data_IF_726445824344
#
_entry.id   IF_726445824344
#
_cell.length_a   1.000
_cell.length_b   1.000
_cell.length_c   1.000
_cell.angle_alpha   90.00
_cell.angle_beta   90.00
_cell.angle_gamma   90.00
#
_symmetry.space_group_name_H-M   'P 1'
#
loop_
_entity.id
_entity.type
_entity.pdbx_description
1 polymer ?
#
# COMPACT_ATOMS: atom_id res chain seq x y z
N UNK A 1 -26.87 -21.07 -23.74
CA UNK A 1 -25.41 -21.25 -23.18
C UNK A 1 -24.84 -20.16 -21.89
N UNK A 2 -25.34 -18.95 -21.68
CA UNK A 2 -25.02 -18.07 -20.46
C UNK A 2 -25.66 -18.90 -19.14
N UNK A 3 -26.62 -19.03 -19.36
CA UNK A 3 -28.04 -19.45 -17.96
C UNK A 3 -27.17 -20.68 -17.55
N UNK A 4 -26.49 -21.62 -18.73
CA UNK A 4 -25.79 -23.37 -17.77
C UNK A 4 -24.22 -22.82 -17.37
N UNK A 5 -23.88 -21.93 -18.31
CA UNK A 5 -22.62 -21.22 -17.61
C UNK A 5 -22.49 -21.08 -16.10
N UNK A 6 -23.60 -20.17 -16.08
CA UNK A 6 -23.76 -19.43 -14.50
C UNK A 6 -24.37 -21.08 -13.72
N UNK A 7 -24.89 -21.61 -14.14
CA UNK A 7 -25.71 -22.39 -12.93
C UNK A 7 -24.48 -23.49 -12.95
N UNK A 8 -23.26 -23.78 -13.41
CA UNK A 8 -22.48 -24.90 -13.28
C UNK A 8 -21.45 -24.08 -12.65
N UNK A 9 -21.19 -22.69 -13.22
CA UNK A 9 -20.05 -22.16 -12.31
C UNK A 9 -20.47 -21.96 -10.69
N UNK A 10 -21.86 -21.81 -10.68
CA UNK A 10 -22.41 -21.59 -9.39
C UNK A 10 -22.49 -22.92 -8.27
N UNK A 11 -22.45 -24.44 -8.68
CA UNK A 11 -22.37 -25.12 -8.21
C UNK A 11 -20.88 -25.70 -8.01
N UNK A 12 -19.84 -24.97 -8.48
CA UNK A 12 -18.76 -25.71 -8.87
C UNK A 12 -17.76 -24.54 -7.84
N UNK A 13 -18.39 -23.54 -8.14
CA UNK A 13 -17.27 -22.63 -7.12
C UNK A 13 -17.52 -22.59 -5.33
N UNK A 14 -16.45 -22.94 -4.99
CA UNK A 14 -16.35 -23.25 -3.26
C UNK A 14 -16.90 -22.00 -3.02
N UNK A 15 -17.86 -21.96 -1.37
CA UNK A 15 -18.43 -20.91 -1.12
C UNK A 15 -17.52 -19.90 -0.08
N UNK A 16 -17.04 -18.32 -1.00
CA UNK A 16 -16.08 -17.31 -0.02
C UNK A 16 -16.35 -18.16 1.27
N UNK A 17 -17.50 -17.50 1.90
CA UNK A 17 -17.63 -17.16 3.38
C UNK A 17 -17.39 -18.60 4.07
N UNK A 18 -17.30 -20.11 3.56
CA UNK A 18 -16.66 -21.19 4.27
C UNK A 18 -14.87 -21.40 3.84
N UNK A 19 -14.60 -20.54 3.11
CA UNK A 19 -13.22 -21.37 2.51
C UNK A 19 -12.86 -20.55 2.49
N UNK A 20 -11.93 -19.27 3.30
CA UNK A 20 -10.74 -17.67 3.26
C UNK A 20 -9.36 -18.54 3.08
N UNK A 21 -9.18 -18.25 1.57
CA UNK A 21 -7.70 -18.50 1.56
C UNK A 21 -6.87 -17.10 2.64
N UNK A 22 -6.78 -16.96 2.98
CA UNK A 22 -6.23 -15.97 4.04
C UNK A 22 -4.30 -16.24 4.07
N UNK A 23 -4.36 -17.13 4.50
CA UNK A 23 -2.96 -18.32 4.31
C UNK A 23 -2.14 -17.99 3.42
N UNK A 24 -2.35 -17.77 2.33
CA UNK A 24 -1.45 -17.40 1.38
C UNK A 24 -1.17 -15.78 1.21
N UNK A 25 -2.16 -15.27 1.54
CA UNK A 25 -2.07 -13.47 2.13
C UNK A 25 -1.45 -12.82 3.60
N UNK A 26 -1.22 -14.20 4.42
CA UNK A 26 -0.33 -13.66 5.37
C UNK A 26 0.73 -14.27 5.71
N UNK A 27 1.19 -15.22 4.95
CA UNK A 27 2.53 -15.41 4.20
C UNK A 27 3.54 -14.74 3.81
N UNK A 28 2.62 -13.40 2.93
CA UNK A 28 3.13 -12.75 1.89
C UNK A 28 3.53 -11.65 2.83
N UNK A 29 2.64 -11.05 3.77
CA UNK A 29 2.79 -9.73 4.23
C UNK A 29 4.05 -10.31 5.58
N UNK A 30 3.96 -11.26 6.22
CA UNK A 30 5.28 -12.05 7.23
C UNK A 30 6.30 -12.01 6.30
N UNK A 31 6.43 -12.17 5.38
CA UNK A 31 7.64 -12.43 4.06
C UNK A 31 8.41 -11.00 3.96
N UNK A 32 7.41 -10.33 3.56
CA UNK A 32 7.59 -8.92 3.17
C UNK A 32 8.06 -8.15 4.71
N UNK A 33 7.45 -8.60 5.60
CA UNK A 33 7.91 -7.64 6.86
C UNK A 33 9.08 -8.31 7.07
N UNK A 34 9.89 -9.77 6.92
CA UNK A 34 10.53 -10.20 7.58
C UNK A 34 11.56 -9.83 6.88
N UNK A 35 11.45 -9.35 5.19
CA UNK A 35 12.38 -8.99 4.24
C UNK A 35 13.00 -7.09 4.72
N UNK A 36 11.88 -6.79 5.20
CA UNK A 36 12.35 -5.02 6.01
C UNK A 36 13.24 -5.71 7.23
N UNK A 37 12.76 -6.11 8.21
CA UNK A 37 13.71 -6.73 9.17
C UNK A 37 14.67 -6.85 8.81
N UNK A 38 15.29 -7.69 7.93
CA UNK A 38 16.74 -8.28 7.83
C UNK A 38 17.05 -6.68 7.07
N UNK A 39 16.26 -6.22 6.40
CA UNK A 39 17.20 -5.46 5.04
C UNK A 39 17.52 -4.09 5.85
N UNK A 40 16.63 -3.73 6.99
CA UNK A 40 17.14 -2.93 7.95
C UNK A 40 18.10 -3.23 9.52
N UNK A 41 18.29 -4.32 9.41
CA UNK A 41 19.12 -5.13 10.41
C UNK A 41 19.00 -4.92 11.50
N UNK A 42 17.38 -5.05 11.51
CA UNK A 42 16.84 -4.79 12.97
C UNK A 42 17.15 -5.72 14.10
N UNK A 43 17.32 -6.27 14.87
CA UNK A 43 17.54 -6.89 16.07
C UNK A 43 16.77 -7.04 17.16
N UNK A 44 16.39 -5.82 17.33
CA UNK A 44 15.34 -6.17 18.75
C UNK A 44 14.34 -4.65 18.13
N UNK A 45 13.03 -5.20 18.57
CA UNK A 45 12.18 -3.57 18.29
C UNK A 45 12.48 -2.32 19.37
N UNK A 46 13.39 -2.11 19.91
CA UNK A 46 13.81 -1.26 20.58
C UNK A 46 14.95 -0.16 19.58
N UNK A 47 14.92 -0.91 18.56
CA UNK A 47 15.99 -0.05 17.35
C UNK A 47 14.94 0.30 15.98
N UNK A 48 13.80 0.64 16.59
CA UNK A 48 12.61 0.63 15.59
C UNK A 48 13.10 2.06 15.85
N UNK A 49 13.03 3.00 17.04
CA UNK A 49 13.31 4.28 17.73
C UNK A 49 13.88 4.65 16.85
N UNK A 50 15.14 4.20 16.93
CA UNK A 50 16.88 4.73 16.18
C UNK A 50 16.59 4.43 14.56
N UNK A 51 15.51 3.71 13.69
CA UNK A 51 15.59 3.65 12.42
C UNK A 51 15.29 5.36 11.72
N UNK A 52 16.61 5.50 10.84
CA UNK A 52 16.37 6.67 9.69
C UNK A 52 15.28 6.53 8.94
N UNK A 53 14.89 7.70 8.24
CA UNK A 53 13.68 7.42 7.50
C UNK A 53 15.05 7.71 6.34
N UNK A 54 14.10 7.43 5.22
CA UNK A 54 15.08 7.69 3.69
C UNK A 54 14.92 9.29 3.85
N UNK A 55 15.68 9.68 3.09
CA UNK A 55 15.84 11.30 2.18
C UNK A 55 14.94 11.70 1.39
N UNK A 56 14.39 12.75 0.60
CA UNK A 56 13.21 12.88 0.08
C UNK A 56 13.59 12.36 -1.48
N UNK A 57 14.69 11.74 -1.77
CA UNK A 57 15.17 11.09 -3.53
C UNK A 57 14.92 9.71 -2.70
N UNK A 58 15.10 9.42 -1.68
CA UNK A 58 14.49 8.05 -1.78
C UNK A 58 13.35 7.33 -1.63
N UNK A 59 12.86 8.77 -1.19
CA UNK A 59 11.24 8.70 -0.92
C UNK A 59 10.48 8.65 -2.13
N UNK A 60 10.74 9.48 -3.24
CA UNK A 60 9.99 9.27 -4.19
C UNK A 60 10.52 8.13 -5.17
N UNK A 61 11.90 7.75 -4.93
CA UNK A 61 11.92 6.45 -5.93
C UNK A 61 11.26 5.29 -5.33
N UNK A 62 11.16 5.10 -4.18
CA UNK A 62 10.11 4.06 -3.31
C UNK A 62 9.07 3.99 -3.20
N UNK A 63 8.33 5.51 -3.76
CA UNK A 63 6.83 5.64 -3.41
C UNK A 63 6.45 5.30 -5.15
N UNK A 64 6.94 5.80 -6.60
CA UNK A 64 7.12 5.50 -8.04
C UNK A 64 7.43 3.64 -7.98
N UNK A 65 8.16 3.22 -7.27
CA UNK A 65 8.40 1.64 -7.43
C UNK A 65 7.31 1.01 -6.88
N UNK A 66 6.81 1.22 -5.63
CA UNK A 66 5.69 0.86 -5.89
C UNK A 66 4.31 0.98 -6.84
N UNK A 67 4.21 2.62 -7.01
CA UNK A 67 3.30 2.28 -8.70
C UNK A 67 3.30 1.55 -9.53
N UNK A 68 4.92 1.37 -9.91
CA UNK A 68 5.19 0.62 -11.06
C UNK A 68 4.55 -1.32 -10.67
N UNK A 69 4.90 -1.14 -9.65
CA UNK A 69 4.90 -2.84 -8.94
C UNK A 69 2.95 -2.68 -8.89
N UNK A 70 2.22 -2.03 -8.24
CA UNK A 70 1.05 -1.84 -8.37
C UNK A 70 0.34 -1.78 -10.16
N UNK A 71 1.01 -1.46 -11.20
CA UNK A 71 0.72 -1.26 -12.36
C UNK A 71 0.80 -3.06 -13.02
N UNK A 72 2.03 -3.45 -12.57
CA UNK A 72 2.64 -5.00 -13.12
C UNK A 72 1.28 -5.94 -11.81
N UNK A 73 1.49 -5.81 -11.05
CA UNK A 73 0.22 -6.65 -10.28
C UNK A 73 -1.12 -6.41 -10.52
N UNK A 74 -1.91 -5.21 -11.21
CA UNK A 74 -2.68 -5.08 -11.78
C UNK A 74 -2.82 -6.28 -12.73
N UNK A 75 -2.26 -6.28 -14.01
CA UNK A 75 -2.17 -7.21 -14.99
C UNK A 75 -1.45 -8.93 -14.49
N UNK A 76 -0.63 -8.67 -13.44
CA UNK A 76 -0.95 -10.00 -13.27
C UNK A 76 -1.19 -11.14 -13.20
N UNK A 77 -2.52 -9.88 -11.88
CA UNK A 77 -3.65 -10.71 -11.31
C UNK A 77 -4.67 -10.71 -12.20
N UNK A 78 -5.23 -9.73 -13.26
CA UNK A 78 -6.16 -10.01 -14.24
C UNK A 78 -5.78 -11.40 -14.95
N UNK A 79 -4.56 -11.41 -15.38
CA UNK A 79 -3.84 -12.39 -16.42
C UNK A 79 -4.21 -13.55 -16.02
N UNK A 80 -3.42 -13.57 -14.60
CA UNK A 80 -3.62 -15.22 -13.59
C UNK A 80 -5.70 -15.51 -13.88
N UNK A 81 -6.06 -15.17 -13.28
CA UNK A 81 -7.79 -14.91 -13.53
C UNK A 81 -7.80 -15.33 -14.87
N UNK A 82 -7.82 -14.65 -15.61
CA UNK A 82 -8.09 -14.98 -17.09
C UNK A 82 -7.23 -16.92 -17.65
N UNK A 83 -6.50 -16.90 -17.28
CA UNK A 83 -6.23 -18.00 -17.51
C UNK A 83 -6.45 -19.34 -16.62
N UNK A 84 -6.95 -19.27 -15.53
CA UNK A 84 -7.47 -20.06 -14.60
C UNK A 84 -9.40 -20.29 -14.91
N UNK A 85 -9.77 -19.32 -16.07
CA UNK A 85 -10.57 -19.41 -16.51
C UNK A 85 -11.84 -18.37 -15.70
N UNK A 86 -11.93 -17.64 -14.54
CA UNK A 86 -12.62 -17.03 -13.68
C UNK A 86 -13.45 -16.55 -14.40
N UNK A 87 -13.13 -15.60 -15.77
CA UNK A 87 -13.93 -14.78 -16.58
C UNK A 87 -14.45 -15.57 -17.71
N UNK A 88 -16.05 -15.50 -17.80
CA UNK A 88 -16.99 -16.38 -19.35
C UNK A 88 -16.05 -15.82 -20.22
N UNK A 89 -15.88 -17.05 -20.66
CA UNK A 89 -15.40 -16.89 -22.12
C UNK A 89 -16.13 -15.93 -23.77
N UNK A 90 -17.53 -15.84 -23.28
CA UNK A 90 -18.22 -14.89 -24.06
C UNK A 90 -18.40 -13.19 -23.63
N UNK A 91 -17.68 -12.97 -22.43
CA UNK A 91 -17.52 -11.35 -22.19
C UNK A 91 -16.11 -11.00 -21.86
N UNK A 92 -16.47 -9.60 -22.29
CA UNK A 92 -14.86 -8.88 -22.06
C UNK A 92 -15.18 -8.45 -20.72
N UNK A 93 -15.01 -9.69 -19.87
CA UNK A 93 -15.20 -9.35 -18.20
C UNK A 93 -13.56 -9.16 -17.55
N UNK A 94 -12.98 -9.71 -18.31
CA UNK A 94 -11.28 -9.11 -18.11
C UNK A 94 -11.03 -7.77 -18.46
N UNK A 95 -11.50 -7.21 -19.54
CA UNK A 95 -11.26 -5.92 -20.34
C UNK A 95 -11.53 -4.64 -18.78
N UNK A 96 -12.89 -4.89 -18.82
CA UNK A 96 -13.36 -3.97 -18.22
C UNK A 96 -12.52 -3.37 -16.88
N UNK A 97 -12.72 -4.66 -15.77
CA UNK A 97 -11.74 -3.83 -14.05
C UNK A 97 -10.24 -3.98 -14.83
N UNK A 98 -9.69 -4.59 -15.86
CA UNK A 98 -8.33 -4.20 -16.55
C UNK A 98 -7.94 -2.75 -16.86
N UNK A 99 -9.25 -2.19 -17.72
CA UNK A 99 -9.23 -0.81 -18.32
C UNK A 99 -8.95 0.23 -17.38
N UNK A 100 -10.19 0.00 -16.00
CA UNK A 100 -10.43 0.70 -14.93
C UNK A 100 -9.56 1.07 -14.04
N UNK A 101 -8.49 0.06 -13.69
CA UNK A 101 -7.81 -0.29 -12.62
C UNK A 101 -6.55 0.94 -13.47
N UNK A 102 -6.32 0.27 -14.98
CA UNK A 102 -5.01 0.93 -15.55
C UNK A 102 -5.32 2.71 -15.44
N UNK A 103 -6.58 2.85 -16.16
CA UNK A 103 -6.73 3.86 -15.74
C UNK A 103 -6.95 4.75 -14.72
N UNK A 104 -7.13 4.49 -13.80
CA UNK A 104 -7.09 4.80 -12.11
C UNK A 104 -5.96 5.13 -11.75
N UNK A 105 -4.72 4.30 -11.91
CA UNK A 105 -3.38 3.94 -11.98
C UNK A 105 -2.70 4.95 -12.90
N UNK A 106 -2.92 5.16 -13.75
CA UNK A 106 -2.57 5.90 -14.93
C UNK A 106 -3.07 7.98 -14.50
N UNK A 107 -4.36 7.80 -14.23
CA UNK A 107 -4.19 9.36 -13.68
C UNK A 107 -3.67 9.36 -12.48
N UNK A 108 -4.17 8.97 -11.66
CA UNK A 108 -3.59 9.19 -10.02
C UNK A 108 -2.46 8.82 -10.08
N UNK A 109 -1.41 8.79 -10.58
CA UNK A 109 0.12 8.20 -10.03
C UNK A 109 0.82 9.89 -10.57
N UNK A 110 0.14 10.47 -11.74
CA UNK A 110 0.95 12.11 -12.07
C UNK A 110 0.05 12.92 -10.39
N UNK A 111 -1.38 12.69 -11.00
CA UNK A 111 -1.99 13.93 -9.83
C UNK A 111 -0.56 13.48 -8.14
N UNK A 112 -0.72 11.95 -8.07
CA UNK A 112 -0.13 12.32 -6.29
C UNK A 112 1.26 12.40 -6.65
N UNK A 113 1.97 12.55 -7.79
CA UNK A 113 3.46 13.06 -7.38
C UNK A 113 3.72 14.41 -7.47
N UNK A 114 2.75 14.68 -7.97
CA UNK A 114 2.28 16.78 -7.93
C UNK A 114 2.21 16.91 -6.66
N UNK A 115 0.84 16.17 -5.75
CA UNK A 115 0.57 16.44 -4.42
C UNK A 115 1.67 15.92 -3.48
N UNK A 116 2.92 15.03 -3.98
CA UNK A 116 4.05 14.87 -3.24
C UNK A 116 4.47 15.31 -2.96
N UNK A 117 4.64 16.58 -4.01
CA UNK A 117 5.55 17.57 -4.16
C UNK A 117 5.38 18.40 -3.69
N UNK A 118 4.64 18.86 -3.29
CA UNK A 118 3.74 19.98 -2.24
C UNK A 118 4.04 20.17 -1.22
N UNK A 119 3.52 18.54 -0.19
CA UNK A 119 3.81 18.05 0.61
C UNK A 119 4.88 17.28 1.70
N UNK A 120 5.94 17.40 0.43
CA UNK A 120 7.09 17.21 0.85
C UNK A 120 7.88 18.32 1.05
N UNK A 121 7.53 19.43 0.37
CA UNK A 121 8.13 20.67 0.52
C UNK A 121 8.49 21.07 1.98
N UNK A 122 7.88 21.18 2.74
CA UNK A 122 8.03 21.79 3.99
C UNK A 122 8.74 20.77 5.38
N UNK A 123 8.46 19.27 4.68
CA UNK A 123 9.07 17.88 5.23
C UNK A 123 10.77 18.05 5.23
N UNK A 124 11.13 17.60 6.83
CA UNK A 124 12.82 17.22 6.87
C UNK A 124 12.49 15.56 6.87
N UNK A 125 13.23 15.15 5.96
CA UNK A 125 13.21 13.63 5.84
C UNK A 125 15.03 13.52 5.80
N UNK A 126 15.13 12.30 6.95
CA UNK A 126 16.74 11.89 7.15
C UNK A 126 16.83 11.95 8.55
N UNK A 127 16.17 11.93 9.48
CA UNK A 127 15.69 11.50 10.87
C UNK A 127 15.12 10.28 11.28
N UNK A 128 14.86 10.52 12.81
CA UNK A 128 14.24 9.47 13.50
C UNK A 128 12.82 8.68 12.86
N UNK A 129 12.40 7.19 12.53
CA UNK A 129 10.88 7.23 12.04
C UNK A 129 9.99 7.64 13.02
N UNK A 130 10.03 7.34 14.60
CA UNK A 130 9.60 7.47 15.58
C UNK A 130 10.01 8.94 16.61
N UNK A 131 9.58 9.73 15.72
CA UNK A 131 9.14 11.61 16.49
C UNK A 131 8.10 11.63 16.81
N UNK A 132 8.04 12.16 17.90
CA UNK A 132 7.21 12.70 19.22
C UNK A 132 7.28 14.65 19.06
N UNK A 133 5.88 15.22 18.93
CA UNK A 133 6.24 16.63 19.05
C UNK A 133 6.46 17.17 20.23
N UNK A 134 7.35 17.88 19.87
CA UNK A 134 7.87 18.82 21.64
C UNK A 134 6.77 19.73 22.19
N UNK A 135 5.73 20.36 21.17
CA UNK A 135 4.58 20.94 21.50
C UNK A 135 3.99 20.71 20.58
N UNK A 136 2.12 20.86 20.73
CA UNK A 136 1.09 20.40 20.13
C UNK A 136 0.57 21.60 19.63
N UNK A 137 0.99 21.80 18.45
CA UNK A 137 0.68 23.37 18.04
C UNK A 137 -0.44 22.46 17.00
N UNK A 138 -1.70 23.58 16.45
CA UNK A 138 -2.48 23.01 15.46
C UNK A 138 -2.12 22.37 14.41
N UNK A 139 -0.85 22.90 13.59
CA UNK A 139 -0.18 22.45 12.55
C UNK A 139 0.17 20.93 12.91
N UNK A 140 0.60 20.53 13.81
CA UNK A 140 0.85 19.09 14.28
C UNK A 140 0.09 17.86 14.20
N UNK A 141 -0.96 18.92 15.09
CA UNK A 141 -3.13 17.87 15.28
C UNK A 141 -3.06 17.62 13.71
N UNK A 142 -3.10 18.75 13.06
CA UNK A 142 -3.47 18.45 11.56
C UNK A 142 -2.60 17.35 10.55
N UNK A 143 -1.42 17.47 11.32
CA UNK A 143 -0.82 16.48 9.83
C UNK A 143 -0.79 15.24 10.80
N UNK A 144 -0.97 14.90 12.06
CA UNK A 144 -1.36 13.78 12.46
C UNK A 144 -2.41 13.60 12.38
N UNK A 145 -3.69 13.70 12.46
CA UNK A 145 -4.62 13.30 11.89
C UNK A 145 -4.97 12.84 10.48
N UNK A 146 -4.44 13.97 9.70
CA UNK A 146 -4.54 13.50 8.16
C UNK A 146 -4.02 12.30 7.75
N UNK A 147 -2.15 12.19 8.67
CA UNK A 147 -1.42 10.83 8.23
C UNK A 147 -2.14 10.00 9.04
N UNK A 148 -2.59 10.13 10.04
CA UNK A 148 -3.63 8.80 10.83
C UNK A 148 -4.68 8.71 10.31
N UNK A 149 -5.59 9.35 9.52
CA UNK A 149 -6.84 8.97 8.20
C UNK A 149 -6.46 7.88 7.19
N UNK A 150 -5.28 8.64 6.62
CA UNK A 150 -4.61 7.69 5.86
C UNK A 150 -3.92 6.71 6.20
N UNK A 151 -3.12 6.58 7.25
CA UNK A 151 -2.95 5.24 7.65
C UNK A 151 -4.10 4.54 8.13
N UNK A 152 -4.95 4.95 8.51
CA UNK A 152 -6.12 3.64 9.00
C UNK A 152 -6.83 3.31 7.32
N UNK A 153 -7.08 4.33 6.59
CA UNK A 153 -7.52 3.59 5.01
C UNK A 153 -6.39 2.95 4.66
N UNK A 154 -5.21 3.14 4.65
CA UNK A 154 -4.42 2.06 3.73
C UNK A 154 -4.10 0.72 4.68
N UNK A 155 -4.40 0.78 6.25
CA UNK A 155 -4.56 -0.36 7.45
C UNK A 155 -5.89 -0.92 7.14
N UNK A 156 -6.83 -0.27 6.86
CA UNK A 156 -8.07 -1.24 6.27
C UNK A 156 -7.49 -2.11 4.91
N UNK A 157 -7.61 -1.44 3.89
CA UNK A 157 -6.99 -1.47 2.97
C UNK A 157 -5.97 -2.87 2.42
N UNK A 158 -4.82 -3.08 3.36
CA UNK A 158 -3.65 -4.04 4.11
C UNK A 158 -4.94 -5.30 4.21
N UNK A 159 -5.21 -5.07 5.08
CA UNK A 159 -6.08 -6.86 5.79
C UNK A 159 -7.68 -6.85 4.41
N UNK A 160 -7.89 -6.10 3.89
CA UNK A 160 -8.95 -6.48 2.64
C UNK A 160 -7.67 -7.29 1.34
N UNK A 161 -6.47 -6.82 1.51
CA UNK A 161 -5.89 -7.17 0.41
C UNK A 161 -4.99 -8.29 0.80
N UNK A 162 -4.93 -8.67 2.20
CA UNK A 162 -4.51 -10.03 3.12
C UNK A 162 -5.06 -11.21 2.66
N UNK A 163 -6.72 -10.89 2.69
CA UNK A 163 -7.86 -11.95 2.95
C UNK A 163 -8.37 -12.09 1.45
N UNK A 164 -8.15 -11.49 0.60
CA UNK A 164 -9.05 -11.33 -0.95
C UNK A 164 -8.34 -10.62 -1.99
N UNK A 165 -7.19 -10.01 -1.76
CA UNK A 165 -6.71 -9.13 -3.12
C UNK A 165 -5.28 -10.13 -3.71
N UNK A 166 -4.77 -9.00 -4.16
CA UNK A 166 -3.35 -9.56 -5.31
C UNK A 166 -2.25 -9.48 -4.05
N UNK A 167 -1.43 -10.54 -4.32
CA UNK A 167 -0.31 -11.16 -3.57
C UNK A 167 0.51 -10.17 -3.92
N UNK A 168 0.67 -9.39 -4.66
CA UNK A 168 1.85 -8.73 -5.27
C UNK A 168 1.29 -6.89 -4.86
N UNK A 169 0.31 -6.46 -4.73
CA UNK A 169 -0.32 -5.74 -3.78
C UNK A 169 0.11 -5.26 -2.44
N UNK A 170 0.52 -6.30 -1.79
CA UNK A 170 0.72 -6.71 -0.16
C UNK A 170 1.16 -5.86 -0.03
N UNK A 171 2.84 -6.07 -0.72
CA UNK A 171 4.37 -5.47 -0.13
C UNK A 171 3.68 -4.09 -1.17
N UNK A 172 3.29 -3.61 -1.48
CA UNK A 172 3.60 -1.80 -2.09
C UNK A 172 2.21 -1.56 -1.10
N UNK A 173 1.46 -2.11 -0.44
CA UNK A 173 0.38 -1.72 0.77
C UNK A 173 1.21 -1.20 2.15
N UNK A 174 1.89 -2.11 2.53
CA UNK A 174 3.04 -2.41 3.23
C UNK A 174 3.73 -1.24 3.39
N UNK A 175 4.64 -0.88 2.25
CA UNK A 175 5.17 0.14 1.48
C UNK A 175 4.78 1.66 1.41
N UNK A 176 3.60 1.75 1.60
CA UNK A 176 2.72 2.29 1.31
C UNK A 176 2.52 3.59 2.86
N UNK A 177 2.27 2.37 3.76
CA UNK A 177 1.87 2.42 5.16
C UNK A 177 3.33 2.96 5.57
N UNK A 178 4.42 2.54 5.22
CA UNK A 178 5.90 2.96 5.62
C UNK A 178 6.39 3.93 5.21
N UNK A 179 5.79 4.87 4.01
CA UNK A 179 6.19 5.99 3.05
C UNK A 179 5.06 7.01 4.45
N UNK A 180 4.07 6.60 4.72
CA UNK A 180 3.06 7.55 5.58
C UNK A 180 3.91 7.62 6.92
N UNK A 181 4.31 7.05 7.37
CA UNK A 181 4.94 6.61 8.61
C UNK A 181 6.37 8.16 8.62
N UNK A 182 7.44 7.97 7.63
CA UNK A 182 8.15 8.84 7.40
C UNK A 182 6.96 9.93 6.71
N UNK A 183 6.63 10.28 6.46
CA UNK A 183 6.09 11.65 6.05
C UNK A 183 5.73 12.10 7.27
N UNK A 184 5.00 11.55 8.38
CA UNK A 184 4.51 11.99 9.56
C UNK A 184 5.48 12.43 10.22
N UNK A 185 6.96 11.70 10.62
CA UNK A 185 8.07 11.39 11.37
C UNK A 185 8.78 13.03 10.88
N UNK A 186 8.79 12.93 9.51
CA UNK A 186 9.41 14.40 9.12
C UNK A 186 8.89 15.71 9.23
N UNK A 187 7.65 15.65 8.97
CA UNK A 187 6.61 16.54 9.23
C UNK A 187 7.29 17.25 10.50
N UNK A 188 6.66 16.47 11.97
CA UNK A 188 7.06 16.13 13.16
C UNK A 188 8.54 16.90 13.21
N UNK A 189 9.29 16.39 13.14
CA UNK A 189 10.82 16.99 12.91
C UNK A 189 10.65 18.32 12.42
N UNK A 190 10.33 18.43 11.24
CA UNK A 190 10.43 20.07 11.08
C UNK A 190 9.79 21.21 11.89
N UNK A 191 8.38 20.96 12.79
CA UNK A 191 7.89 21.14 13.70
C UNK A 191 8.59 21.74 14.64
N UNK A 192 9.59 20.46 14.90
CA UNK A 192 10.25 20.40 16.58
C UNK A 192 11.22 21.58 16.34
N UNK A 193 12.14 21.64 15.08
CA UNK A 193 13.00 22.27 14.81
C UNK A 193 12.91 23.60 14.58
N UNK A 194 11.35 24.03 14.52
CA UNK A 194 11.52 25.32 14.57
C UNK A 194 10.86 26.09 16.31
N UNK A 195 10.48 25.02 16.75
CA UNK A 195 10.34 25.51 18.06
C UNK A 195 11.56 25.13 19.05
N UNK A 196 12.87 24.84 18.98
CA UNK A 196 14.01 24.80 19.35
C UNK A 196 14.84 26.37 18.74
#
# INVERSE_FOLDING_TARGET
>A
MKAVYYKNEKALRTNRNELLDAGSGIAIASITLWLFVVGKGLRAVAQLRQLRTPNKRQFFIWFNTGWVVLFAALHWYYHYRGVRGDFPPFADSIGIPLYYGTIGLLVFWPVLNLLWLLVLWPVQLGGHLLVKPLAYTWQSVLVEGLCGVWLLIVGLYSISTIIDGDHLTIPVVLLFIYLLLVLRAGHLQAFNQKLQ
#
